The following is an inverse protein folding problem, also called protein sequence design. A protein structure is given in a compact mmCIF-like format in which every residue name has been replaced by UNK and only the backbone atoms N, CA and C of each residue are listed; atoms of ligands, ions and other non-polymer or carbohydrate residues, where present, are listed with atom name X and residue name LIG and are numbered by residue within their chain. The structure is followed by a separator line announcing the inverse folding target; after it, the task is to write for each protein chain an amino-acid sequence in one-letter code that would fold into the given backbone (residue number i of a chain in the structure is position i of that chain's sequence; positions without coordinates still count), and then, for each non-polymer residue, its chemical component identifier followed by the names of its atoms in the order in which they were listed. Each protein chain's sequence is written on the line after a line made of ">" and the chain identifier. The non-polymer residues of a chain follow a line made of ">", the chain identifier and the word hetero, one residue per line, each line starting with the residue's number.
data_IF_428043127370
#
_entry.id   IF_428043127370
#
_cell.length_a   1.000
_cell.length_b   1.000
_cell.length_c   1.000
_cell.angle_alpha   90.00
_cell.angle_beta   90.00
_cell.angle_gamma   90.00
#
_symmetry.space_group_name_H-M   'P 1'
#
loop_
_entity.id
_entity.type
_entity.pdbx_description
1 polymer ?
#
# COMPACT_ATOMS: atom_id res chain seq x y z
N UNK A 1 10.79 -9.55 -9.39
CA UNK A 1 10.44 -8.48 -10.36
C UNK A 1 9.07 -8.25 -9.54
N UNK A 2 8.36 -6.61 -9.37
CA UNK A 2 6.79 -6.92 -9.26
C UNK A 2 6.20 -7.10 -10.34
N UNK A 3 4.81 -7.86 -10.44
CA UNK A 3 4.26 -8.70 -10.85
C UNK A 3 3.42 -7.41 -11.86
N UNK A 4 3.29 -6.34 -11.32
CA UNK A 4 2.61 -4.83 -12.13
C UNK A 4 3.91 -4.05 -12.59
N UNK A 5 3.38 -3.58 -14.01
CA UNK A 5 3.83 -2.65 -14.54
C UNK A 5 3.17 -0.92 -13.98
N UNK A 6 3.81 -0.15 -13.58
CA UNK A 6 2.65 1.15 -13.63
C UNK A 6 1.78 2.07 -15.41
N UNK A 7 0.72 1.72 -14.59
CA UNK A 7 0.02 2.17 -16.21
C UNK A 7 -0.66 0.97 -16.68
N UNK A 8 -0.42 -0.52 -16.08
CA UNK A 8 -1.04 -1.51 -16.12
C UNK A 8 -2.59 -1.78 -15.63
N UNK A 9 -3.23 -1.94 -16.98
CA UNK A 9 -4.73 -2.17 -16.06
C UNK A 9 -5.49 -3.29 -16.75
N UNK A 10 -4.88 -3.90 -15.64
CA UNK A 10 -5.65 -5.61 -15.69
C UNK A 10 -6.08 -5.81 -13.41
N UNK A 11 -7.13 -6.98 -13.56
CA UNK A 11 -7.20 -7.35 -12.71
C UNK A 11 -5.72 -8.39 -12.13
N UNK A 12 -5.44 -8.11 -11.09
CA UNK A 12 -4.47 -9.10 -10.24
C UNK A 12 -5.15 -10.54 -10.56
N UNK A 13 -4.06 -11.43 -10.63
CA UNK A 13 -4.28 -13.10 -10.75
C UNK A 13 -3.13 -13.52 -9.87
N UNK A 14 -3.41 -15.11 -9.82
CA UNK A 14 -2.55 -16.36 -8.85
C UNK A 14 -1.30 -15.77 -8.43
N UNK A 15 -0.65 -15.29 -10.43
CA UNK A 15 0.67 -14.83 -9.86
C UNK A 15 1.35 -13.48 -9.44
N UNK A 16 0.38 -12.64 -9.55
CA UNK A 16 0.66 -11.20 -8.57
C UNK A 16 0.40 -11.94 -6.71
N UNK A 17 -0.74 -12.67 -6.94
CA UNK A 17 -0.92 -13.16 -5.36
C UNK A 17 0.23 -13.87 -4.77
N UNK A 18 1.10 -14.95 -5.17
CA UNK A 18 2.01 -15.55 -5.50
C UNK A 18 3.21 -15.01 -4.67
N UNK A 19 3.60 -13.64 -6.19
CA UNK A 19 4.54 -13.27 -5.50
C UNK A 19 3.99 -12.35 -4.73
N UNK A 20 2.98 -11.24 -3.94
CA UNK A 20 2.92 -10.40 -2.90
C UNK A 20 3.05 -11.66 -2.22
N UNK A 21 2.46 -12.53 -1.21
CA UNK A 21 2.92 -13.43 -0.44
C UNK A 21 4.36 -13.65 -0.04
N UNK A 22 5.63 -14.28 -1.15
CA UNK A 22 6.71 -14.03 -1.36
C UNK A 22 7.22 -12.97 -0.96
N UNK A 23 6.95 -11.37 -0.99
CA UNK A 23 7.51 -10.55 -0.53
C UNK A 23 7.05 -10.24 0.91
N UNK A 24 5.86 -10.66 1.45
CA UNK A 24 5.72 -10.62 3.03
C UNK A 24 6.57 -11.53 3.62
N UNK A 25 6.79 -13.01 3.38
CA UNK A 25 7.08 -14.31 4.13
C UNK A 25 8.37 -14.15 3.83
N UNK A 26 9.23 -14.26 2.67
CA UNK A 26 10.56 -14.05 2.51
C UNK A 26 11.50 -12.97 2.86
N UNK A 27 12.05 -13.09 3.70
CA UNK A 27 12.91 -11.88 4.35
C UNK A 27 14.55 -12.17 4.16
N UNK A 28 14.69 -13.24 3.60
CA UNK A 28 16.44 -13.41 2.74
C UNK A 28 17.03 -12.19 2.14
N UNK A 29 15.99 -11.19 1.54
CA UNK A 29 16.62 -10.26 0.86
C UNK A 29 16.18 -8.82 1.48
N UNK A 30 15.84 -8.90 2.94
CA UNK A 30 15.26 -7.73 3.47
C UNK A 30 15.77 -7.24 4.80
N UNK A 31 16.65 -6.24 4.63
CA UNK A 31 17.29 -5.29 5.99
C UNK A 31 16.26 -5.12 7.15
N UNK A 32 16.31 -5.36 8.18
CA UNK A 32 15.75 -5.04 9.08
C UNK A 32 15.86 -3.66 9.88
N UNK A 33 15.14 -2.47 9.97
CA UNK A 33 15.70 -1.26 10.41
C UNK A 33 14.88 -0.65 11.46
N UNK A 34 13.65 -1.18 11.92
CA UNK A 34 13.46 -1.08 12.98
C UNK A 34 12.70 -2.16 13.85
N UNK A 35 12.78 -2.40 15.15
CA UNK A 35 11.64 -3.34 16.10
C UNK A 35 11.24 -2.89 17.34
N UNK A 36 9.75 -2.97 17.54
CA UNK A 36 9.58 -2.63 18.86
C UNK A 36 8.03 -3.36 18.57
N UNK A 37 7.95 -3.69 20.04
CA UNK A 37 7.14 -4.95 20.40
C UNK A 37 7.02 -5.52 19.38
N UNK A 38 5.08 -5.39 19.07
CA UNK A 38 5.06 -6.32 17.88
C UNK A 38 4.77 -6.01 16.37
N UNK A 39 5.87 -4.28 16.29
CA UNK A 39 5.73 -4.29 15.06
C UNK A 39 7.29 -4.11 14.95
N UNK A 40 7.55 -4.73 13.42
CA UNK A 40 8.75 -4.50 12.57
C UNK A 40 8.90 -4.02 11.48
N UNK A 41 9.95 -3.50 10.74
CA UNK A 41 10.02 -2.44 9.74
C UNK A 41 11.16 -3.39 9.07
N UNK A 42 11.25 -3.08 7.58
CA UNK A 42 12.19 -4.04 6.70
C UNK A 42 12.27 -2.69 5.97
N UNK A 43 13.59 -2.71 4.90
CA UNK A 43 14.15 -2.07 3.95
C UNK A 43 14.51 -3.40 2.95
N UNK A 44 14.41 -2.94 1.73
CA UNK A 44 14.67 -3.86 0.76
C UNK A 44 15.36 -2.87 -0.33
N UNK A 45 16.57 -3.32 -0.91
CA UNK A 45 16.86 -2.47 -1.96
C UNK A 45 16.41 -2.99 -3.14
N UNK A 46 16.20 -1.99 -4.31
CA UNK A 46 15.84 -2.44 -5.47
C UNK A 46 16.64 -2.35 -6.52
N UNK A 47 17.43 -3.48 -7.28
CA UNK A 47 17.80 -3.58 -8.61
C UNK A 47 18.10 -2.51 -9.67
N UNK A 48 17.03 -2.29 -9.70
CA UNK A 48 16.63 -0.97 -10.72
C UNK A 48 16.11 0.04 -10.23
N UNK A 49 16.15 0.37 -9.34
CA UNK A 49 15.21 1.47 -8.41
C UNK A 49 15.79 2.14 -7.94
N UNK A 50 16.32 3.58 -7.65
CA UNK A 50 16.70 4.45 -6.69
C UNK A 50 15.69 4.49 -5.25
N UNK A 51 14.27 4.00 -5.19
CA UNK A 51 13.43 3.77 -4.58
C UNK A 51 12.92 2.71 -4.01
N UNK A 52 13.43 2.23 -2.86
CA UNK A 52 13.48 0.97 -1.64
C UNK A 52 11.92 0.45 -1.27
N UNK A 53 12.01 -0.58 -1.48
CA UNK A 53 10.74 -1.52 -0.80
C UNK A 53 10.83 -1.10 0.60
N UNK A 54 9.65 -0.87 1.02
CA UNK A 54 9.30 -0.72 2.77
C UNK A 54 8.52 -2.15 3.02
N UNK A 55 9.07 -2.63 3.92
CA UNK A 55 7.70 -3.87 4.62
C UNK A 55 7.10 -3.56 5.83
N UNK A 56 6.24 -3.56 6.75
CA UNK A 56 5.86 -3.42 7.98
C UNK A 56 5.02 -4.40 8.25
N UNK A 57 5.67 -5.38 9.12
CA UNK A 57 4.89 -6.54 9.94
C UNK A 57 4.40 -6.22 11.17
N UNK A 58 3.35 -6.34 11.53
CA UNK A 58 2.60 -6.34 13.10
C UNK A 58 1.85 -7.84 13.34
N UNK A 59 1.74 -8.02 14.82
CA UNK A 59 0.81 -8.47 15.41
C UNK A 59 -0.20 -8.04 15.83
N UNK A 60 -1.34 -7.96 15.53
CA UNK A 60 -2.65 -7.06 16.32
C UNK A 60 -3.60 -8.01 17.17
N UNK A 61 -3.73 -8.00 18.26
CA UNK A 61 -4.30 -8.34 19.48
C UNK A 61 -6.10 -7.51 19.93
N UNK A 62 -7.25 -8.18 19.97
CA UNK A 62 -8.00 -7.47 20.11
C UNK A 62 -8.56 -6.85 19.07
N UNK A 63 -8.55 -7.39 17.29
CA UNK A 63 -8.65 -7.32 16.54
C UNK A 63 -9.15 -8.64 15.47
N UNK A 64 -9.97 -8.94 15.52
CA UNK A 64 -10.13 -9.66 14.49
C UNK A 64 -9.58 -9.73 12.89
N UNK A 65 -9.33 -11.01 11.98
CA UNK A 65 -8.70 -10.51 10.69
C UNK A 65 -9.92 -9.78 9.56
N UNK A 66 -11.10 -10.30 9.68
CA UNK A 66 -12.18 -9.66 9.21
C UNK A 66 -12.15 -8.02 9.38
N UNK A 67 -12.51 -7.87 10.46
CA UNK A 67 -12.52 -6.68 10.96
C UNK A 67 -11.22 -5.42 10.69
N UNK A 68 -10.28 -6.01 10.63
CA UNK A 68 -9.01 -5.17 10.02
C UNK A 68 -9.31 -5.32 8.50
N UNK A 69 -9.72 -6.12 7.57
CA UNK A 69 -9.46 -6.30 6.44
C UNK A 69 -11.05 -5.34 6.29
N UNK A 70 -12.36 -5.28 6.71
CA UNK A 70 -13.37 -4.29 6.30
C UNK A 70 -12.90 -2.64 6.85
N UNK A 71 -12.18 -2.90 7.56
CA UNK A 71 -11.73 -1.11 7.99
C UNK A 71 -10.50 -0.89 6.72
N UNK A 72 -10.12 -1.80 6.37
CA UNK A 72 -9.16 -1.09 5.19
C UNK A 72 -9.93 -0.92 3.56
N UNK A 73 -11.22 -1.83 3.81
CA UNK A 73 -11.90 -1.64 2.58
C UNK A 73 -12.70 -0.61 2.42
N UNK A 74 -13.61 0.09 3.69
CA UNK A 74 -13.92 1.34 3.87
C UNK A 74 -13.32 2.49 3.55
N UNK A 75 -13.71 3.11 2.69
CA UNK A 75 -13.42 3.95 1.78
C UNK A 75 -14.33 5.52 2.96
N UNK A 76 -15.15 5.56 3.61
CA UNK A 76 -15.59 6.59 4.35
C UNK A 76 -15.50 6.06 5.81
N UNK A 77 -15.23 5.23 6.45
CA UNK A 77 -14.03 4.90 7.54
C UNK A 77 -12.49 5.59 7.72
N UNK A 78 -12.23 5.25 6.32
CA UNK A 78 -10.85 5.81 6.05
C UNK A 78 -10.64 7.36 6.31
N UNK A 79 -11.31 8.51 5.83
CA UNK A 79 -11.55 9.01 6.55
C UNK A 79 -11.62 9.16 8.14
N UNK A 80 -12.05 8.72 9.03
CA UNK A 80 -12.12 9.08 10.32
C UNK A 80 -10.64 8.87 10.96
N UNK A 81 -10.05 7.80 10.41
CA UNK A 81 -9.21 7.40 11.40
C UNK A 81 -7.44 7.47 10.53
N UNK A 82 -7.07 8.02 9.31
CA UNK A 82 -6.61 8.24 8.57
C UNK A 82 -6.32 9.99 8.36
N UNK A 83 -5.48 9.72 9.39
CA UNK A 83 -5.59 11.87 9.43
C UNK A 83 -4.90 12.68 8.42
N UNK A 84 -3.84 11.94 7.28
CA UNK A 84 -3.47 12.36 6.02
C UNK A 84 -4.51 12.32 4.96
N UNK A 85 -5.48 11.79 4.96
CA UNK A 85 -6.34 11.14 3.72
C UNK A 85 -6.85 12.49 3.85
N UNK A 86 -6.95 13.38 2.60
CA UNK A 86 -7.81 14.46 2.25
C UNK A 86 -8.48 13.93 1.20
N UNK A 87 -8.82 13.63 0.24
CA UNK A 87 -9.98 13.05 -0.26
C UNK A 87 -9.38 11.97 -1.24
N UNK A 88 -10.66 11.04 -1.22
CA UNK A 88 -10.38 10.06 -1.62
C UNK A 88 -12.03 9.06 -2.18
N UNK A 89 -11.91 8.88 -3.49
CA UNK A 89 -13.64 8.44 -4.57
C UNK A 89 -13.02 7.90 -4.97
N UNK A 90 -13.53 6.44 -5.69
CA UNK A 90 -13.88 5.47 -6.80
C UNK A 90 -14.10 5.94 -8.06
N UNK A 91 -13.44 5.54 -9.07
CA UNK A 91 -13.28 6.55 -10.39
C UNK A 91 -14.16 5.01 -11.43
N UNK A 92 -13.83 3.85 -11.38
CA UNK A 92 -14.92 2.97 -11.62
C UNK A 92 -14.52 1.74 -11.09
N UNK A 93 -15.40 -0.01 -11.41
CA UNK A 93 -14.98 -1.14 -10.91
C UNK A 93 -14.44 -1.43 -12.08
N UNK A 94 -13.57 -2.28 -12.19
CA UNK A 94 -12.84 -2.88 -13.44
C UNK A 94 -12.96 -4.24 -12.99
N UNK A 95 -13.51 -5.27 -12.21
CA UNK A 95 -13.60 -6.54 -11.90
C UNK A 95 -14.33 -6.40 -10.51
N UNK A 96 -15.27 -7.70 -10.36
CA UNK A 96 -15.78 -7.23 -9.00
C UNK A 96 -15.03 -7.29 -7.92
N UNK A 97 -13.98 -8.15 -7.53
CA UNK A 97 -12.93 -7.32 -6.90
C UNK A 97 -11.60 -6.39 -7.19
N UNK A 98 -12.05 -5.69 -8.50
CA UNK A 98 -10.77 -4.87 -8.66
C UNK A 98 -11.41 -3.25 -9.44
N UNK A 99 -10.59 -2.43 -8.62
CA UNK A 99 -11.29 -1.00 -8.54
C UNK A 99 -10.51 -0.16 -9.44
N UNK A 100 -10.64 1.06 -9.70
CA UNK A 100 -9.35 2.44 -9.84
C UNK A 100 -10.35 3.26 -8.83
N UNK A 101 -9.54 3.66 -8.15
CA UNK A 101 -9.32 5.03 -7.07
C UNK A 101 -8.42 5.96 -7.24
N UNK A 102 -8.98 7.55 -6.97
CA UNK A 102 -8.10 8.57 -6.48
C UNK A 102 -8.27 8.67 -4.97
N UNK A 103 -6.65 8.73 -5.25
CA UNK A 103 -6.08 9.45 -3.20
C UNK A 103 -5.58 11.14 -3.17
N UNK A 104 -6.12 11.27 -2.67
CA UNK A 104 -5.13 12.60 -2.55
C UNK A 104 -4.57 12.80 -0.60
N UNK A 105 -3.32 12.75 -0.72
CA UNK A 105 -2.61 12.65 0.55
C UNK A 105 -1.87 14.15 0.94
N UNK A 106 -2.43 14.29 2.18
CA UNK A 106 -1.53 15.46 3.30
C UNK A 106 -0.03 15.20 2.99
N UNK A 107 1.17 16.33 2.36
CA UNK A 107 2.23 16.08 3.15
C UNK A 107 2.53 17.17 3.86
N UNK A 108 3.56 17.35 4.77
CA UNK A 108 4.37 17.99 5.48
C UNK A 108 4.83 19.08 4.90
N UNK A 109 4.49 20.09 5.40
CA UNK A 109 5.29 21.69 5.24
C UNK A 109 6.40 21.52 5.21
N UNK A 110 7.54 21.83 3.67
CA UNK A 110 7.00 23.28 2.63
C UNK A 110 6.58 21.60 1.49
N UNK A 111 6.41 20.90 1.90
CA UNK A 111 5.89 19.80 0.49
C UNK A 111 4.80 19.80 -0.06
N UNK A 112 4.46 20.44 -1.03
CA UNK A 112 3.07 20.07 -1.79
C UNK A 112 2.18 18.91 -1.47
N UNK A 113 0.88 18.70 -1.50
CA UNK A 113 0.22 17.37 -1.06
C UNK A 113 0.55 16.44 -2.44
N UNK A 114 0.50 15.19 -2.26
CA UNK A 114 0.59 14.09 -3.40
C UNK A 114 -0.78 13.85 -3.40
N UNK A 115 -1.34 13.46 -4.58
CA UNK A 115 -2.22 12.34 -5.31
C UNK A 115 -1.71 11.18 -6.09
N UNK A 116 -2.74 10.19 -6.28
CA UNK A 116 -2.28 9.19 -6.75
C UNK A 116 -3.71 8.50 -7.40
N UNK A 117 -2.87 7.85 -8.65
CA UNK A 117 -4.82 7.28 -9.35
C UNK A 117 -3.91 5.57 -9.19
N UNK A 118 -4.99 4.87 -8.39
CA UNK A 118 -4.47 3.02 -8.36
C UNK A 118 -5.66 2.15 -8.94
N UNK A 119 -5.04 1.42 -9.37
CA UNK A 119 -6.22 -0.01 -9.74
C UNK A 119 -5.50 -0.73 -8.34
N UNK A 120 -6.42 -1.14 -7.96
CA UNK A 120 -6.85 -1.72 -6.16
C UNK A 120 -7.22 -2.80 -6.88
N UNK A 121 -6.93 -4.58 -6.35
CA UNK A 121 -7.62 -5.93 -6.51
C UNK A 121 -7.39 -6.27 -4.81
N UNK A 122 -8.82 -6.99 -4.23
CA UNK A 122 -8.82 -7.57 -3.31
C UNK A 122 -8.79 -9.26 -2.95
N UNK A 123 -8.76 -9.77 -1.99
CA UNK A 123 -9.03 -11.57 -2.33
C UNK A 123 -8.79 -11.79 -0.76
N UNK A 124 -10.19 -12.65 -0.30
CA UNK A 124 -10.82 -12.97 0.12
C UNK A 124 -10.34 -14.86 0.59
N UNK A 125 -9.43 -15.31 1.29
CA UNK A 125 -9.22 -16.67 1.33
C UNK A 125 -9.88 -16.96 3.01
N UNK A 126 -9.65 -18.46 2.70
CA UNK A 126 -10.27 -18.96 4.27
C UNK A 126 -9.35 -18.05 5.83
N UNK A 127 -7.97 -17.92 5.53
CA UNK A 127 -7.26 -17.57 6.50
C UNK A 127 -6.59 -16.33 6.54
N UNK A 128 -6.82 -15.64 5.01
CA UNK A 128 -5.74 -14.64 4.54
C UNK A 128 -7.08 -13.43 3.58
N UNK A 129 -6.97 -12.17 3.87
CA UNK A 129 -7.06 -11.55 2.72
C UNK A 129 -5.91 -10.37 2.57
N UNK A 130 -5.68 -10.11 0.94
CA UNK A 130 -4.79 -9.56 0.91
C UNK A 130 -5.44 -8.11 -0.13
N UNK A 131 -4.81 -7.26 -0.39
CA UNK A 131 -5.24 -5.98 -1.11
C UNK A 131 -4.11 -5.29 -1.57
N UNK A 132 -4.01 -5.45 -3.06
CA UNK A 132 -2.60 -4.72 -3.22
C UNK A 132 -3.40 -3.56 -4.30
N UNK A 133 -2.44 -3.02 -5.06
CA UNK A 133 -2.69 -1.39 -5.68
C UNK A 133 -1.02 -1.43 -6.18
N UNK A 134 -1.35 -0.78 -7.39
CA UNK A 134 -0.37 -0.05 -8.28
C UNK A 134 -1.39 1.52 -8.83
N UNK A 135 -0.13 1.84 -9.42
CA UNK A 135 -0.69 3.09 -10.24
C UNK A 135 -1.24 3.05 -11.65
N UNK A 136 -2.08 3.58 -12.10
CA UNK A 136 -2.63 3.63 -13.48
C UNK A 136 -2.88 4.80 -13.41
N UNK A 137 -3.31 4.97 -15.17
CA UNK A 137 -3.55 6.50 -15.36
C UNK A 137 -5.13 6.55 -15.71
N UNK A 138 -5.80 7.25 -15.91
CA UNK A 138 -7.18 7.68 -15.79
C UNK A 138 -7.58 9.00 -16.35
N UNK A 139 -8.32 8.92 -17.27
CA UNK A 139 -8.83 10.18 -18.15
C UNK A 139 -9.30 10.95 -17.09
N UNK A 140 -10.80 10.95 -16.41
CA UNK A 140 -11.38 11.75 -15.45
C UNK A 140 -10.18 11.92 -14.22
N UNK A 141 -9.28 11.62 -14.55
CA UNK A 141 -8.11 12.15 -12.92
C UNK A 141 -7.17 12.67 -13.75
N UNK A 142 -7.28 13.65 -14.47
CA UNK A 142 -6.08 14.16 -15.34
C UNK A 142 -4.79 14.91 -13.80
N UNK A 143 -3.57 15.08 -14.43
CA UNK A 143 -2.57 15.74 -13.35
C UNK A 143 -3.17 17.45 -12.84
N UNK A 144 -3.35 17.19 -11.53
CA UNK A 144 -3.80 18.79 -11.09
C UNK A 144 -2.43 19.29 -10.28
N UNK A 145 -1.99 20.56 -11.03
CA UNK A 145 -1.06 21.46 -11.02
C UNK A 145 -0.79 21.40 -9.45
N UNK A 146 -1.72 21.83 -8.39
CA UNK A 146 -1.65 22.12 -7.01
C UNK A 146 -0.54 20.83 -6.22
N UNK A 147 -0.77 19.77 -6.72
CA UNK A 147 -0.29 18.53 -6.32
C UNK A 147 0.73 17.90 -6.87
N UNK A 148 1.55 17.05 -6.82
CA UNK A 148 2.53 16.24 -7.53
C UNK A 148 1.74 14.31 -7.01
N UNK A 149 1.85 14.26 -8.32
CA UNK A 149 1.37 12.96 -8.68
C UNK A 149 2.07 12.09 -8.52
N UNK A 150 2.01 11.19 -7.44
CA UNK A 150 3.11 10.09 -6.41
C UNK A 150 2.66 8.97 -7.49
N UNK A 151 3.50 8.25 -7.69
CA UNK A 151 3.24 6.53 -8.37
C UNK A 151 3.92 5.35 -7.35
N UNK A 152 2.97 4.84 -7.24
CA UNK A 152 3.16 3.27 -6.48
C UNK A 152 3.30 2.47 -7.63
N UNK A 153 4.41 1.85 -7.36
CA UNK A 153 4.95 0.53 -8.40
C UNK A 153 4.35 -0.67 -7.82
N UNK A 154 3.78 -0.88 -6.21
CA UNK A 154 3.59 -1.51 -5.78
C UNK A 154 2.88 -1.49 -4.99
N UNK A 155 1.47 -1.31 -3.80
CA UNK A 155 1.69 -1.31 -2.34
C UNK A 155 0.22 -2.50 -2.23
N UNK A 156 0.43 -2.48 -1.17
CA UNK A 156 -0.37 -3.70 -0.27
C UNK A 156 -0.74 -4.04 0.79
N UNK A 157 -1.88 -4.74 1.44
CA UNK A 157 -1.79 -5.05 2.74
C UNK A 157 -1.85 -6.59 2.65
N UNK A 158 -1.28 -7.44 3.49
CA UNK A 158 -1.64 -9.12 3.88
C UNK A 158 -2.28 -8.95 5.50
N UNK A 159 -3.31 -9.61 5.74
CA UNK A 159 -4.14 -9.58 6.67
C UNK A 159 -4.31 -11.50 6.72
N UNK A 160 -3.68 -12.12 8.29
CA UNK A 160 -4.02 -13.17 8.67
C UNK A 160 -4.14 -13.60 9.50
N UNK A 161 -5.44 -14.55 9.75
CA UNK A 161 -5.73 -15.17 10.85
C UNK A 161 -4.97 -15.61 11.71
N UNK A 162 -5.05 -15.52 12.86
CA UNK A 162 -3.82 -16.09 14.42
C UNK A 162 -4.76 -16.29 15.06
N UNK A 163 -5.91 -15.95 15.49
CA UNK A 163 -7.06 -16.43 16.35
C UNK A 163 -8.84 -15.70 15.84
N UNK A 164 -9.43 -15.62 16.98
CA UNK A 164 -10.77 -15.23 16.92
C UNK A 164 -10.71 -13.77 17.06
N UNK A 165 -9.71 -13.27 17.90
CA UNK A 165 -9.68 -11.70 17.98
C UNK A 165 -8.28 -11.08 17.91
N UNK A 166 -7.75 -12.30 17.23
CA UNK A 166 -6.27 -11.43 16.92
C UNK A 166 -5.68 -11.88 15.39
N UNK A 167 -4.65 -10.77 14.88
CA UNK A 167 -4.65 -11.38 13.47
C UNK A 167 -2.85 -10.34 13.41
N UNK A 168 -2.55 -11.66 12.08
CA UNK A 168 -1.53 -10.57 11.49
C UNK A 168 -1.67 -9.63 10.40
N UNK A 169 -0.92 -8.46 10.78
CA UNK A 169 -0.82 -7.54 9.46
C UNK A 169 0.49 -7.14 9.36
N UNK A 170 0.50 -7.29 7.95
CA UNK A 170 1.78 -7.07 6.74
C UNK A 170 1.27 -5.91 5.68
N UNK A 171 2.33 -5.13 5.75
CA UNK A 171 1.83 -3.68 4.86
C UNK A 171 3.15 -3.91 3.25
N UNK A 172 3.27 -4.31 2.19
CA UNK A 172 4.34 -3.88 1.61
C UNK A 172 4.08 -3.22 -0.11
N UNK A 173 5.04 -1.74 0.84
CA UNK A 173 4.97 -0.74 -0.38
C UNK A 173 6.52 -0.25 -1.50
N UNK A 174 6.41 0.29 -1.98
CA UNK A 174 7.20 0.67 -2.86
C UNK A 174 6.70 2.09 -4.35
N UNK A 175 6.49 3.09 -3.11
CA UNK A 175 6.11 3.79 -4.05
C UNK A 175 7.22 5.17 -4.09
N UNK A 176 7.12 5.93 -5.19
CA UNK A 176 7.71 7.25 -5.35
C UNK A 176 6.64 8.04 -5.27
N UNK A 177 7.19 9.54 -4.01
CA UNK A 177 6.05 10.21 -3.75
C UNK A 177 6.68 11.58 -4.79
N UNK A 178 7.81 11.55 -5.30
CA UNK A 178 7.83 12.45 -7.03
C UNK A 178 8.30 13.93 -5.73
N UNK A 179 8.85 14.69 -6.72
CA UNK A 179 9.21 15.92 -6.80
C UNK A 179 10.85 15.97 -5.70
N UNK A 180 10.92 17.37 -5.14
CA UNK A 180 12.10 17.73 -4.58
C UNK A 180 12.20 16.83 -3.26
N UNK A 181 11.97 15.56 -3.21
CA UNK A 181 12.51 15.10 -1.75
C UNK A 181 13.62 14.38 -2.24
N UNK A 182 14.36 15.06 -1.60
CA UNK A 182 15.93 14.63 -1.57
C UNK A 182 15.98 13.39 -0.69
N UNK A 183 16.03 11.80 -0.84
CA UNK A 183 16.27 10.98 -0.12
C UNK A 183 17.81 10.84 0.78
N UNK A 184 17.86 11.77 2.00
CA UNK A 184 18.46 11.41 2.90
C UNK A 184 18.07 10.15 4.05
N UNK A 185 18.58 9.63 3.75
CA UNK A 185 18.60 8.21 4.91
C UNK A 185 17.80 8.30 6.18
N UNK A 186 16.96 9.52 6.28
CA UNK A 186 16.79 9.60 7.92
C UNK A 186 14.89 10.06 7.43
N UNK A 187 13.86 9.61 5.87
CA UNK A 187 12.46 9.39 6.29
C UNK A 187 11.68 8.71 6.91
N UNK A 188 12.42 7.74 7.41
CA UNK A 188 11.79 6.41 7.98
C UNK A 188 11.58 6.98 9.83
N UNK A 189 12.21 7.96 9.77
CA UNK A 189 11.68 8.69 11.30
C UNK A 189 10.62 9.83 11.30
N UNK A 190 9.94 9.65 10.47
CA UNK A 190 8.53 10.62 10.58
C UNK A 190 7.52 10.51 10.53
N UNK A 191 6.92 8.75 10.61
CA UNK A 191 5.89 8.31 11.65
C UNK A 191 5.99 7.84 12.99
#
# INVERSE_FOLDING_TARGET
>A
MASFSVGDVRPAGEHDVATFRNLMDDDSKWHKVFGKKDTTVYIKESENSSIHMVKVKTNVAGLSAADLFDTLMDPDYRRAWDKYMVEGYDLCLVSPNTDIGYYLVKSFPPFKYRDSVTLRSWFKFENEYIIMNHSVFHAAAPLRKQYIRAISYLSGYIVRKTGPDSCFFGFVTQSDPRGNLKCRMGCLRLC
#
